data_IF_735010997851
#
_entry.id   IF_735010997851
#
_cell.length_a   1.000
_cell.length_b   1.000
_cell.length_c   1.000
_cell.angle_alpha   90.00
_cell.angle_beta   90.00
_cell.angle_gamma   90.00
#
_symmetry.space_group_name_H-M   'P 1'
#
loop_
_entity.id
_entity.type
_entity.pdbx_description
1 polymer ?
#
# COMPACT_ATOMS: atom_id res chain seq x y z
N UNK A 1 26.39 22.79 30.20
CA UNK A 1 26.48 21.35 29.37
C UNK A 1 27.93 21.82 28.19
N UNK A 2 28.85 21.03 28.89
CA UNK A 2 30.04 21.30 27.51
C UNK A 2 29.74 19.98 26.36
N UNK A 3 30.52 20.44 25.35
CA UNK A 3 30.20 19.80 23.82
C UNK A 3 31.00 18.39 24.25
N UNK A 4 32.17 18.34 25.12
CA UNK A 4 32.47 16.99 25.36
C UNK A 4 31.62 16.13 26.06
N UNK A 5 31.08 16.42 26.93
CA UNK A 5 29.61 15.80 27.26
C UNK A 5 28.89 15.47 26.69
N UNK A 6 28.40 16.41 25.60
CA UNK A 6 27.06 15.84 24.75
C UNK A 6 27.55 14.76 23.76
N UNK A 7 28.70 14.72 23.42
CA UNK A 7 29.39 13.27 22.77
C UNK A 7 29.99 12.98 23.71
N UNK A 8 30.01 12.56 24.86
CA UNK A 8 30.01 11.24 25.86
C UNK A 8 28.76 10.77 25.62
N UNK A 9 27.73 11.16 25.48
CA UNK A 9 26.06 11.16 25.54
C UNK A 9 25.67 10.35 24.77
N UNK A 10 26.66 10.92 22.81
CA UNK A 10 26.26 10.22 22.28
C UNK A 10 26.64 8.66 21.98
N UNK A 11 28.21 8.77 22.68
CA UNK A 11 29.08 7.42 22.64
C UNK A 11 28.86 6.42 23.32
N UNK A 12 27.85 7.12 24.47
CA UNK A 12 27.15 6.02 25.80
C UNK A 12 25.76 5.40 25.25
N UNK A 13 25.02 6.19 24.42
CA UNK A 13 23.84 5.72 23.39
C UNK A 13 24.37 4.70 22.74
N UNK A 14 25.45 4.63 21.90
CA UNK A 14 25.80 3.79 20.97
C UNK A 14 26.12 2.59 21.65
N UNK A 15 26.96 2.57 22.42
CA UNK A 15 27.24 1.42 23.98
C UNK A 15 25.65 0.86 24.34
N UNK A 16 24.98 1.60 24.56
CA UNK A 16 23.63 1.07 25.20
C UNK A 16 23.35 0.54 23.84
N UNK A 17 23.10 0.85 23.27
CA UNK A 17 22.72 0.11 21.81
C UNK A 17 23.08 -1.08 21.34
N UNK A 18 24.27 -1.08 21.45
CA UNK A 18 25.44 -2.50 21.30
C UNK A 18 25.06 -3.29 22.28
N UNK A 19 24.75 -3.07 24.12
CA UNK A 19 24.47 -4.13 24.80
C UNK A 19 22.83 -4.32 24.53
N UNK A 20 21.93 -4.16 23.72
CA UNK A 20 20.80 -4.83 23.62
C UNK A 20 19.78 -3.92 24.22
N UNK A 21 20.37 -3.01 25.11
CA UNK A 21 19.37 -1.92 26.25
C UNK A 21 18.86 -0.76 25.35
N UNK A 22 17.49 -0.96 24.25
CA UNK A 22 16.90 -0.06 23.44
C UNK A 22 16.44 1.11 23.69
N UNK A 23 15.27 1.07 25.09
CA UNK A 23 14.96 1.86 25.61
C UNK A 23 15.93 3.08 26.36
N UNK A 24 16.78 2.70 27.20
CA UNK A 24 18.03 3.76 27.59
C UNK A 24 18.71 4.43 26.49
N UNK A 25 18.59 3.82 25.02
CA UNK A 25 19.77 4.22 23.98
C UNK A 25 18.56 5.34 23.30
N UNK A 26 17.46 4.89 23.11
CA UNK A 26 16.48 5.65 22.30
C UNK A 26 16.81 7.22 23.26
N UNK A 27 16.12 7.37 24.31
CA UNK A 27 16.26 8.23 25.31
C UNK A 27 17.30 9.17 25.45
N UNK A 28 18.47 8.76 25.19
CA UNK A 28 19.99 9.25 25.31
C UNK A 28 20.00 9.70 23.97
N UNK A 29 20.00 9.05 22.89
CA UNK A 29 19.72 9.91 21.65
C UNK A 29 18.38 11.15 21.04
N UNK A 30 17.37 10.75 21.90
CA UNK A 30 16.95 11.75 22.23
C UNK A 30 17.34 13.40 22.47
N UNK A 31 17.65 12.94 23.85
CA UNK A 31 18.45 14.11 24.45
C UNK A 31 19.83 14.50 24.03
N UNK A 32 20.49 14.05 23.71
CA UNK A 32 21.68 13.83 22.52
C UNK A 32 20.98 15.42 21.64
N UNK A 33 20.09 14.95 20.62
CA UNK A 33 19.30 15.43 19.25
C UNK A 33 18.92 16.85 20.24
N UNK A 34 18.65 17.17 21.17
CA UNK A 34 18.46 18.59 22.23
C UNK A 34 19.39 19.20 21.91
N UNK A 35 20.40 18.45 22.80
CA UNK A 35 21.53 19.37 23.12
C UNK A 35 22.66 19.66 21.88
N UNK A 36 22.89 18.51 21.04
CA UNK A 36 23.94 19.00 19.54
C UNK A 36 23.45 19.74 19.08
N UNK A 37 24.83 20.38 18.52
CA UNK A 37 24.32 21.56 17.55
C UNK A 37 25.04 20.36 15.64
N UNK A 38 25.64 19.70 16.18
CA UNK A 38 26.32 19.07 15.02
C UNK A 38 25.17 18.46 14.07
N UNK A 39 25.14 18.93 13.08
CA UNK A 39 23.95 17.73 12.51
C UNK A 39 24.21 16.72 11.83
N UNK A 40 25.67 16.26 11.39
CA UNK A 40 26.35 14.93 11.38
C UNK A 40 25.57 14.16 12.24
N UNK A 41 25.91 14.36 13.46
CA UNK A 41 25.55 13.58 14.70
C UNK A 41 24.34 13.09 14.99
N UNK A 42 23.19 14.67 15.08
CA UNK A 42 22.35 14.12 14.81
C UNK A 42 21.42 13.52 13.86
N UNK A 43 22.04 13.71 12.72
CA UNK A 43 21.23 12.31 11.40
C UNK A 43 21.48 11.05 12.09
N UNK A 44 22.73 10.53 12.61
CA UNK A 44 23.27 9.90 13.13
C UNK A 44 22.25 9.34 14.35
N UNK A 45 22.20 10.08 15.57
CA UNK A 45 21.38 9.78 16.02
C UNK A 45 19.49 9.25 15.92
N UNK A 46 19.46 10.14 15.06
CA UNK A 46 18.00 9.89 14.79
C UNK A 46 17.31 8.39 14.14
N UNK A 47 18.64 7.99 13.10
CA UNK A 47 18.53 6.41 12.86
C UNK A 47 18.46 5.82 13.45
N UNK A 48 19.67 5.89 14.61
CA UNK A 48 19.68 4.95 16.10
C UNK A 48 18.45 4.64 16.71
N UNK A 49 17.87 6.32 16.82
CA UNK A 49 16.97 5.97 17.55
C UNK A 49 15.44 5.15 16.89
N UNK A 50 15.34 5.40 15.44
CA UNK A 50 14.19 5.07 14.55
C UNK A 50 14.79 3.31 14.93
N UNK A 51 15.67 3.13 15.24
CA UNK A 51 16.10 1.65 14.82
C UNK A 51 15.70 0.93 16.39
N UNK A 52 16.11 1.68 17.63
CA UNK A 52 15.88 1.21 18.84
C UNK A 52 14.28 1.29 19.51
N UNK A 53 13.82 2.08 18.56
CA UNK A 53 12.24 2.29 18.33
C UNK A 53 11.73 0.75 18.11
N UNK A 54 12.23 0.54 16.44
CA UNK A 54 11.46 -0.79 15.87
C UNK A 54 12.40 -2.08 16.54
N UNK A 55 13.31 -1.74 17.37
CA UNK A 55 14.07 -3.39 17.87
C UNK A 55 12.75 -3.35 19.56
N UNK A 56 12.43 -2.16 19.92
CA UNK A 56 11.51 -2.02 21.39
C UNK A 56 9.75 -2.90 20.85
N UNK A 57 9.45 -2.72 19.39
CA UNK A 57 8.07 -2.48 18.79
C UNK A 57 7.01 -1.57 19.11
N UNK A 58 8.03 -0.35 19.65
CA UNK A 58 6.90 0.74 19.97
C UNK A 58 6.69 1.56 18.60
N UNK A 59 5.52 1.11 18.41
CA UNK A 59 4.95 1.49 16.62
C UNK A 59 4.48 2.85 16.12
N UNK A 60 3.73 3.87 17.35
CA UNK A 60 3.89 4.65 17.46
C UNK A 60 4.68 5.73 16.95
N UNK A 61 5.63 5.87 18.37
CA UNK A 61 6.90 6.35 18.21
C UNK A 61 7.36 6.20 17.09
N UNK A 62 7.68 5.57 16.43
CA UNK A 62 8.05 4.96 15.31
C UNK A 62 7.90 5.77 13.86
N UNK A 63 6.19 5.86 13.95
CA UNK A 63 5.45 6.48 12.63
C UNK A 63 6.33 8.29 12.53
N UNK A 64 6.27 8.61 13.85
CA UNK A 64 6.61 9.93 14.17
C UNK A 64 8.31 10.30 13.52
N UNK A 65 9.07 9.06 14.58
CA UNK A 65 10.28 9.37 14.19
C UNK A 65 10.60 8.88 12.26
N UNK A 66 9.87 8.20 11.58
CA UNK A 66 9.86 7.88 10.21
C UNK A 66 9.80 9.58 9.15
N UNK A 67 8.85 9.94 9.71
CA UNK A 67 8.66 11.70 9.25
C UNK A 67 9.96 12.13 9.80
N UNK A 68 10.35 12.25 10.97
CA UNK A 68 11.42 13.27 11.05
C UNK A 68 13.26 12.75 10.51
N UNK A 69 12.89 11.31 10.11
CA UNK A 69 14.34 10.68 8.84
C UNK A 69 13.79 11.25 7.33
N UNK A 70 12.55 11.24 6.84
CA UNK A 70 12.51 11.41 6.09
C UNK A 70 12.61 12.77 5.81
N UNK A 71 12.50 13.89 6.57
CA UNK A 71 12.71 14.89 6.60
C UNK A 71 14.26 15.70 6.52
N UNK A 72 14.87 14.85 6.99
CA UNK A 72 15.98 14.58 7.16
C UNK A 72 16.98 14.70 6.00
N UNK A 73 16.33 13.90 5.31
CA UNK A 73 16.59 13.03 3.86
C UNK A 73 16.24 14.03 2.61
N UNK A 74 14.92 14.99 2.82
CA UNK A 74 14.86 15.87 1.76
C UNK A 74 15.39 16.59 2.07
N UNK A 75 15.40 17.47 3.32
CA UNK A 75 16.26 18.77 3.28
C UNK A 75 17.83 18.83 3.38
N UNK A 76 18.25 17.89 3.99
CA UNK A 76 19.82 17.93 4.02
C UNK A 76 20.78 17.22 3.10
N UNK A 77 20.15 16.22 1.97
CA UNK A 77 21.07 15.52 1.38
C UNK A 77 20.29 16.15 -0.32
N UNK A 78 20.09 17.28 -0.40
CA UNK A 78 19.43 18.33 -2.01
C UNK A 78 20.52 18.10 -2.79
N UNK A 79 21.33 18.80 -1.90
CA UNK A 79 23.12 18.40 -2.89
C UNK A 79 24.06 17.78 -3.62
N UNK A 80 23.33 16.16 -2.78
CA UNK A 80 23.96 14.85 -3.20
C UNK A 80 22.66 14.44 -3.28
N UNK A 81 22.37 14.15 -4.82
CA UNK A 81 21.17 13.29 -5.00
C UNK A 81 21.56 11.58 -4.75
N UNK A 82 22.98 11.42 -5.08
CA UNK A 82 23.33 9.90 -5.27
C UNK A 82 22.93 9.69 -3.34
N UNK A 83 23.48 10.11 -2.20
CA UNK A 83 23.57 9.48 -0.88
C UNK A 83 22.26 10.02 -0.61
N UNK A 84 20.99 10.95 -1.23
CA UNK A 84 19.71 10.77 -1.41
C UNK A 84 19.00 9.38 -1.51
N UNK A 85 19.54 9.11 -2.55
CA UNK A 85 18.84 7.60 -3.33
C UNK A 85 19.43 6.33 -2.24
N UNK A 86 20.61 6.44 -1.69
CA UNK A 86 21.12 5.62 -0.67
C UNK A 86 20.07 5.75 0.49
N UNK A 87 20.22 6.97 0.83
CA UNK A 87 19.59 7.02 2.13
C UNK A 87 17.90 6.42 2.14
N UNK A 88 17.50 7.07 1.18
CA UNK A 88 16.04 6.58 1.15
C UNK A 88 15.68 5.25 0.41
N UNK A 89 16.30 4.47 0.03
CA UNK A 89 16.71 3.06 0.01
C UNK A 89 16.56 2.52 1.47
N UNK A 90 17.53 2.96 2.38
CA UNK A 90 17.53 2.66 3.11
C UNK A 90 15.81 2.68 4.17
N UNK A 91 15.74 3.65 4.20
CA UNK A 91 14.34 4.21 4.68
C UNK A 91 13.33 2.93 4.46
N UNK A 92 13.30 2.68 3.08
CA UNK A 92 12.21 2.19 2.46
C UNK A 92 12.15 0.50 3.26
N UNK A 93 13.40 0.05 3.66
CA UNK A 93 13.95 -1.23 3.87
C UNK A 93 13.79 -1.30 5.62
N UNK A 94 13.95 -0.01 6.23
CA UNK A 94 13.49 0.21 7.79
C UNK A 94 12.12 0.32 7.98
N UNK A 95 11.54 1.17 7.23
CA UNK A 95 10.06 0.85 7.00
C UNK A 95 8.90 -0.30 6.46
N UNK A 96 9.83 -1.27 6.25
CA UNK A 96 8.42 -2.64 6.29
C UNK A 96 8.54 -3.50 7.50
N UNK A 97 8.88 -2.85 8.38
CA UNK A 97 8.72 -3.74 9.76
C UNK A 97 7.63 -2.86 10.36
N UNK A 98 7.64 -1.80 10.25
CA UNK A 98 6.08 -0.98 11.07
C UNK A 98 5.03 -1.45 10.02
N UNK A 99 5.17 -1.54 8.74
CA UNK A 99 4.12 -1.96 7.75
C UNK A 99 3.18 -3.10 8.08
N UNK A 100 3.80 -4.03 8.54
CA UNK A 100 3.15 -4.76 8.61
C UNK A 100 3.08 -5.74 10.21
N UNK A 101 3.31 -4.79 11.03
CA UNK A 101 3.09 -5.09 12.58
C UNK A 101 2.22 -4.02 13.33
N UNK A 102 1.88 -3.00 12.30
CA UNK A 102 1.17 -2.34 12.92
C UNK A 102 0.42 -1.51 11.66
N UNK A 103 -0.99 -1.70 11.87
CA UNK A 103 -2.41 -1.22 11.28
C UNK A 103 -2.36 1.02 11.30
N UNK A 104 -1.72 1.52 12.32
CA UNK A 104 -1.71 3.08 12.17
C UNK A 104 -1.11 3.09 11.16
N UNK A 105 0.27 2.26 11.13
CA UNK A 105 1.24 3.05 10.68
C UNK A 105 1.46 2.60 9.07
N UNK A 106 0.13 2.26 8.52
CA UNK A 106 0.27 1.60 6.96
C UNK A 106 -0.17 2.37 6.16
N UNK A 107 -1.54 3.05 6.60
CA UNK A 107 -1.48 4.26 5.45
C UNK A 107 -0.28 5.43 5.23
N UNK A 108 0.18 5.77 6.20
CA UNK A 108 1.33 6.82 6.41
C UNK A 108 2.62 6.19 5.17
N UNK A 109 2.41 5.24 5.64
CA UNK A 109 4.00 4.11 5.06
C UNK A 109 3.85 4.18 3.51
N UNK A 110 2.53 3.59 3.38
CA UNK A 110 1.78 3.59 1.98
C UNK A 110 2.23 4.95 1.18
N UNK A 111 1.41 5.95 1.57
CA UNK A 111 1.29 7.18 0.90
C UNK A 111 2.81 7.63 0.83
N UNK A 112 3.93 7.51 1.83
CA UNK A 112 4.86 7.65 1.19
C UNK A 112 5.52 6.99 0.40
N UNK A 113 5.54 5.75 0.12
CA UNK A 113 5.89 4.78 -0.81
C UNK A 113 5.81 4.88 -2.27
N UNK A 114 4.58 5.55 -1.99
CA UNK A 114 3.42 5.79 -3.87
C UNK A 114 3.68 7.48 -3.73
N UNK A 115 4.99 8.17 -3.03
CA UNK A 115 5.83 9.68 -3.74
C UNK A 115 6.93 9.20 -4.29
N UNK A 116 6.19 10.58 -5.35
CA UNK A 116 7.42 10.45 -6.68
C UNK A 116 8.80 10.18 -6.45
N UNK A 117 9.08 10.65 -5.22
CA UNK A 117 10.63 10.53 -5.02
C UNK A 117 11.10 8.34 -4.43
N UNK A 118 10.16 8.35 -3.44
CA UNK A 118 10.31 6.61 -3.33
C UNK A 118 10.20 5.92 -4.15
N UNK A 119 9.02 5.95 -5.12
CA UNK A 119 8.99 5.20 -6.23
C UNK A 119 9.97 5.40 -7.01
N UNK A 120 10.64 6.05 -7.21
CA UNK A 120 11.68 6.18 -8.38
C UNK A 120 12.76 5.36 -7.85
N UNK A 121 13.37 5.54 -6.83
CA UNK A 121 14.28 4.68 -5.57
C UNK A 121 13.77 3.55 -5.77
N UNK A 122 12.55 3.04 -5.56
CA UNK A 122 12.25 1.14 -5.68
C UNK A 122 12.45 0.74 -6.78
N UNK A 123 12.40 1.81 -8.36
CA UNK A 123 12.46 1.62 -9.49
C UNK A 123 13.82 1.43 -9.83
N UNK A 124 14.67 2.26 -9.23
CA UNK A 124 16.29 2.26 -9.70
C UNK A 124 16.98 1.32 -9.03
N UNK A 125 16.75 1.26 -7.66
CA UNK A 125 17.65 0.54 -6.36
C UNK A 125 17.29 -0.73 -5.87
N UNK A 126 15.20 -0.95 -5.63
CA UNK A 126 15.11 -2.35 -4.70
C UNK A 126 13.46 -2.92 -5.67
N UNK A 127 14.10 -3.16 -6.66
CA UNK A 127 12.44 -3.74 -7.76
C UNK A 127 11.68 -4.36 -6.47
N UNK A 128 12.72 -5.58 -5.91
CA UNK A 128 11.93 -6.71 -4.68
C UNK A 128 11.62 -6.03 -3.89
N UNK A 129 11.18 -4.61 -3.65
CA UNK A 129 10.43 -3.95 -2.75
C UNK A 129 8.91 -4.46 -3.00
N UNK A 130 8.68 -4.07 -4.29
CA UNK A 130 7.22 -4.50 -4.89
C UNK A 130 6.75 -5.60 -4.25
N UNK A 131 7.06 -6.52 -4.18
CA UNK A 131 6.50 -7.53 -3.51
C UNK A 131 5.63 -7.45 -2.12
N UNK A 132 6.61 -6.64 -1.67
CA UNK A 132 5.64 -6.13 0.05
C UNK A 132 4.68 -4.99 -0.31
N UNK A 133 4.91 -4.37 -1.18
CA UNK A 133 4.27 -3.16 -1.62
C UNK A 133 2.62 -3.71 -2.10
N UNK A 134 3.05 -4.82 -2.82
CA UNK A 134 1.49 -5.63 -4.05
C UNK A 134 0.80 -6.79 -3.09
N UNK A 135 1.76 -6.92 -1.26
CA UNK A 135 1.16 -7.73 -0.51
C UNK A 135 0.23 -6.81 0.45
N UNK A 136 0.77 -5.41 0.56
CA UNK A 136 -0.02 -4.53 1.47
C UNK A 136 -0.89 -3.58 0.89
N UNK A 137 -1.04 -3.43 -0.56
CA UNK A 137 -2.23 -2.70 -1.42
C UNK A 137 -3.37 -3.62 -1.27
N UNK A 138 -3.13 -5.17 -1.84
CA UNK A 138 -4.13 -6.04 -1.33
C UNK A 138 -4.87 -6.41 0.14
N UNK A 139 -3.67 -6.59 0.86
CA UNK A 139 -4.15 -6.97 2.52
C UNK A 139 -4.79 -6.00 2.86
N UNK A 140 -4.65 -4.18 2.32
CA UNK A 140 -5.64 -3.54 2.74
C UNK A 140 -7.04 -3.31 2.54
N UNK A 141 -7.24 -4.11 1.28
CA UNK A 141 -8.63 -4.39 0.88
C UNK A 141 -9.83 -4.51 1.92
N UNK A 142 -9.76 -5.47 2.95
CA UNK A 142 -10.53 -5.68 4.27
C UNK A 142 -10.87 -4.35 4.76
N UNK A 143 -10.05 -3.86 4.65
CA UNK A 143 -10.06 -2.92 5.94
C UNK A 143 -10.12 -1.18 6.40
N UNK A 144 -10.18 -0.89 4.38
CA UNK A 144 -10.18 0.69 4.14
C UNK A 144 -11.96 0.87 3.97
N UNK A 145 -12.05 2.09 4.63
CA UNK A 145 -13.76 2.96 4.31
C UNK A 145 -13.57 3.57 2.75
N UNK A 146 -12.22 3.78 2.37
CA UNK A 146 -11.95 4.44 0.85
C UNK A 146 -12.11 3.67 -0.49
N UNK A 147 -12.68 3.09 -0.45
CA UNK A 147 -12.80 2.03 -2.32
C UNK A 147 -12.00 3.18 -3.13
N UNK A 148 -12.08 4.66 -3.55
CA UNK A 148 -11.42 5.16 -4.34
C UNK A 148 -10.34 5.64 -4.47
N UNK A 149 -9.58 5.38 -3.13
CA UNK A 149 -8.26 5.82 -2.80
C UNK A 149 -7.25 4.25 -3.25
N UNK A 150 -7.51 3.43 -2.78
CA UNK A 150 -7.16 2.12 -3.06
C UNK A 150 -7.04 1.70 -4.42
N UNK A 151 -8.70 1.75 -5.09
CA UNK A 151 -8.61 2.00 -6.68
C UNK A 151 -7.54 2.44 -7.84
N UNK A 152 -6.96 3.67 -6.91
CA UNK A 152 -5.61 4.45 -7.50
C UNK A 152 -4.68 3.74 -7.24
N UNK A 153 -3.88 3.45 -5.86
CA UNK A 153 -3.28 2.74 -5.59
C UNK A 153 -2.90 1.55 -6.71
N UNK A 154 -4.25 0.31 -6.55
CA UNK A 154 -4.01 -0.43 -7.43
C UNK A 154 -3.59 -0.55 -8.95
N UNK A 155 -4.33 0.80 -9.63
CA UNK A 155 -4.00 1.30 -10.72
C UNK A 155 -2.75 1.49 -11.00
N UNK A 156 -2.04 2.12 -9.96
CA UNK A 156 -0.40 2.73 -10.18
C UNK A 156 0.88 1.81 -9.97
N UNK A 157 -0.26 0.71 -8.82
CA UNK A 157 0.65 -0.69 -8.68
C UNK A 157 1.03 -1.66 -9.89
N UNK A 158 0.18 -1.45 -10.73
CA UNK A 158 -0.39 -2.45 -12.14
C UNK A 158 0.89 -1.26 -13.05
N UNK A 159 0.80 -0.33 -13.09
CA UNK A 159 1.59 0.41 -13.96
C UNK A 159 3.34 0.38 -13.88
N UNK A 160 3.01 0.20 -12.03
CA UNK A 160 4.64 -0.04 -12.08
C UNK A 160 4.97 -1.25 -11.94
N UNK A 161 4.38 -2.46 -11.95
CA UNK A 161 4.60 -3.84 -12.47
C UNK A 161 5.01 -3.94 -13.49
N UNK A 162 4.27 -3.50 -14.64
CA UNK A 162 4.39 -3.52 -15.87
C UNK A 162 5.62 -2.68 -15.89
N UNK A 163 6.23 -1.67 -15.54
CA UNK A 163 7.24 -0.95 -16.18
C UNK A 163 8.57 -1.96 -15.57
N UNK A 164 8.82 -2.80 -13.99
CA UNK A 164 9.77 -3.09 -13.91
C UNK A 164 9.73 -4.87 -14.62
N UNK A 165 8.65 -5.49 -15.13
CA UNK A 165 8.41 -6.58 -15.42
C UNK A 165 9.89 -7.06 -16.18
N UNK A 166 10.87 -6.31 -16.44
CA UNK A 166 12.44 -6.68 -16.77
C UNK A 166 13.22 -7.12 -16.28
N UNK A 167 13.19 -6.68 -14.86
CA UNK A 167 13.97 -6.79 -13.94
C UNK A 167 13.72 -7.74 -12.55
N UNK A 168 12.27 -7.84 -12.06
CA UNK A 168 12.26 -8.46 -11.17
C UNK A 168 10.68 -9.36 -11.76
N UNK A 169 11.27 -10.31 -11.30
CA UNK A 169 9.50 -11.64 -11.47
C UNK A 169 9.72 -12.43 -10.01
N UNK A 170 8.60 -12.11 -9.86
CA UNK A 170 8.26 -12.82 -8.33
C UNK A 170 6.67 -13.06 -8.49
N UNK A 171 6.09 -14.62 -7.74
CA UNK A 171 4.88 -15.20 -7.94
C UNK A 171 3.71 -14.26 -7.23
N UNK A 172 3.95 -13.19 -6.70
CA UNK A 172 3.00 -11.82 -6.58
C UNK A 172 3.09 -10.66 -7.70
N UNK A 173 3.99 -10.64 -8.02
CA UNK A 173 3.90 -9.74 -9.46
C UNK A 173 3.74 -10.25 -10.57
N UNK A 174 3.46 -11.39 -10.81
CA UNK A 174 3.24 -12.69 -11.45
C UNK A 174 0.98 -12.32 -11.53
N UNK A 175 1.02 -12.51 -10.51
CA UNK A 175 -0.54 -12.51 -10.16
C UNK A 175 -1.08 -11.01 -10.41
N UNK A 176 -0.59 -10.20 -10.46
CA UNK A 176 -0.52 -8.73 -10.85
C UNK A 176 -0.55 -8.70 -12.29
N UNK A 177 0.21 -9.13 -12.75
CA UNK A 177 0.21 -9.05 -14.44
C UNK A 177 -0.42 -10.33 -14.68
N UNK A 178 -0.81 -11.09 -14.53
CA UNK A 178 -1.84 -12.50 -15.01
C UNK A 178 -3.32 -11.66 -14.88
N UNK A 179 -3.87 -11.38 -13.63
CA UNK A 179 -5.02 -10.47 -13.89
C UNK A 179 -5.44 -9.15 -14.42
N UNK A 180 -4.00 -7.94 -14.17
CA UNK A 180 -4.74 -6.78 -15.08
C UNK A 180 -4.42 -6.55 -16.07
N UNK A 181 -3.03 -7.36 -17.05
CA UNK A 181 -2.73 -7.19 -17.99
C UNK A 181 -2.39 -7.97 -19.05
N UNK A 182 -2.50 -9.54 -18.84
CA UNK A 182 -2.81 -10.51 -19.53
C UNK A 182 -4.63 -11.17 -19.60
N UNK A 183 -5.19 -10.74 -18.55
CA UNK A 183 -6.67 -11.64 -18.05
C UNK A 183 -6.62 -12.72 -18.28
N UNK A 184 -5.40 -13.57 -17.90
CA UNK A 184 -5.71 -14.98 -17.86
C UNK A 184 -5.83 -15.07 -16.39
N UNK A 185 -6.95 -16.22 -16.33
CA UNK A 185 -7.31 -16.41 -14.65
C UNK A 185 -6.95 -18.16 -13.97
N UNK A 186 -5.82 -18.74 -15.65
CA UNK A 186 -6.25 -19.99 -14.89
C UNK A 186 -4.61 -19.46 -14.48
N UNK A 187 -3.55 -19.05 -15.26
CA UNK A 187 -2.16 -18.79 -14.47
C UNK A 187 -1.77 -17.70 -13.46
N UNK A 188 -2.78 -16.68 -13.16
CA UNK A 188 -3.71 -16.22 -12.08
C UNK A 188 -3.62 -17.02 -11.01
N UNK A 189 -4.35 -18.56 -10.91
CA UNK A 189 -4.52 -19.38 -10.08
C UNK A 189 -3.35 -19.87 -9.84
N UNK A 190 -2.65 -20.15 -10.73
CA UNK A 190 -0.77 -20.99 -10.58
C UNK A 190 -0.43 -20.27 -9.93
N UNK A 191 0.11 -18.69 -10.05
CA UNK A 191 0.22 -17.58 -9.18
C UNK A 191 0.26 -17.71 -7.92
N UNK A 192 -1.40 -17.57 -7.95
CA UNK A 192 -1.58 -17.47 -6.59
C UNK A 192 -1.45 -18.30 -5.03
N UNK A 193 -1.25 -19.62 -5.80
CA UNK A 193 -1.09 -20.82 -5.31
C UNK A 193 0.93 -20.79 -4.43
N UNK A 194 1.43 -20.39 -5.72
CA UNK A 194 2.81 -20.45 -5.43
C UNK A 194 3.02 -19.10 -4.98
N UNK A 195 2.34 -17.87 -4.75
CA UNK A 195 2.17 -16.91 -3.73
C UNK A 195 1.98 -16.69 -2.70
N UNK A 196 0.89 -17.96 -2.50
CA UNK A 196 0.53 -18.59 -1.04
C UNK A 196 2.01 -19.05 0.05
N UNK A 197 2.49 -19.90 -0.98
CA UNK A 197 3.54 -20.46 -0.20
C UNK A 197 4.79 -19.93 0.12
N UNK A 198 4.95 -18.91 -1.06
CA UNK A 198 6.02 -17.87 -0.61
C UNK A 198 5.98 -16.81 0.22
N UNK A 199 4.62 -16.29 0.77
CA UNK A 199 3.96 -15.53 1.74
C UNK A 199 4.05 -16.06 2.56
N UNK A 200 3.49 -17.59 3.33
CA UNK A 200 3.86 -17.97 4.61
C UNK A 200 5.34 -18.59 4.89
N UNK A 201 6.49 -18.48 3.90
CA UNK A 201 7.75 -19.06 4.30
C UNK A 201 8.51 -18.05 4.70
N UNK A 202 7.82 -16.31 4.11
CA UNK A 202 8.42 -15.07 4.64
C UNK A 202 8.53 -14.29 6.10
N UNK A 203 9.42 -13.93 6.29
CA UNK A 203 9.01 -13.51 7.36
C UNK A 203 8.36 -11.95 8.06
N UNK A 204 7.61 -11.57 7.00
CA UNK A 204 6.88 -10.53 7.36
C UNK A 204 5.61 -10.71 6.89
N UNK A 205 5.67 -11.48 5.77
CA UNK A 205 3.95 -11.95 5.06
C UNK A 205 3.40 -13.39 5.93
N UNK A 206 4.15 -13.67 6.68
CA UNK A 206 3.34 -14.82 6.88
C UNK A 206 2.34 -14.97 8.30
N UNK A 207 2.27 -13.44 8.83
CA UNK A 207 1.24 -13.31 9.27
C UNK A 207 -0.43 -12.91 8.64
N UNK A 208 -0.12 -12.21 7.53
CA UNK A 208 -0.90 -11.50 6.54
C UNK A 208 -1.37 -12.83 5.34
N UNK A 209 -0.33 -13.92 5.62
CA UNK A 209 -0.84 -14.56 4.55
C UNK A 209 -2.12 -15.25 3.71
N UNK A 210 -3.11 -15.89 4.46
CA UNK A 210 -4.74 -15.87 4.80
C UNK A 210 -5.27 -14.87 4.40
N UNK A 211 -4.81 -13.83 5.00
CA UNK A 211 -5.73 -12.13 4.72
C UNK A 211 -5.24 -11.88 2.86
N UNK A 212 -4.49 -12.34 2.55
CA UNK A 212 -3.69 -12.10 1.39
C UNK A 212 -4.24 -12.85 0.53
N UNK A 213 -4.71 -13.85 0.63
CA UNK A 213 -5.45 -15.25 -0.32
C UNK A 213 -7.01 -14.75 -0.52
N UNK A 214 -7.41 -14.33 0.69
CA UNK A 214 -8.81 -13.91 0.87
C UNK A 214 -8.83 -12.47 0.10
N UNK A 215 -8.27 -11.39 0.32
CA UNK A 215 -8.46 -10.97 -0.57
C UNK A 215 -8.05 -11.05 -2.05
N UNK A 216 -7.06 -11.71 -2.86
CA UNK A 216 -6.68 -12.55 -3.91
C UNK A 216 -7.64 -12.59 -4.81
N UNK A 217 -8.41 -13.69 -3.74
CA UNK A 217 -9.53 -14.22 -4.32
C UNK A 217 -10.66 -13.32 -4.37
N UNK A 218 -10.97 -12.34 -3.60
CA UNK A 218 -11.97 -11.25 -4.03
C UNK A 218 -11.48 -10.37 -5.55
N UNK A 219 -10.31 -10.34 -5.69
CA UNK A 219 -9.93 -9.62 -6.64
C UNK A 219 -10.42 -10.41 -7.95
N UNK A 220 -9.81 -11.72 -8.00
CA UNK A 220 -10.07 -12.23 -9.00
C UNK A 220 -11.52 -12.29 -9.33
N UNK A 221 -12.44 -12.37 -8.13
CA UNK A 221 -13.82 -12.49 -8.41
C UNK A 221 -14.61 -10.94 -9.05
N UNK A 222 -13.87 -10.31 -8.29
CA UNK A 222 -13.96 -8.88 -9.11
C UNK A 222 -14.17 -8.24 -10.19
N UNK A 223 -12.69 -8.77 -10.66
CA UNK A 223 -12.16 -8.74 -12.43
C UNK A 223 -13.10 -9.80 -13.46
N UNK A 224 -13.70 -10.97 -13.24
CA UNK A 224 -14.41 -12.19 -13.65
C UNK A 224 -15.85 -11.53 -13.67
N UNK A 225 -16.16 -11.14 -12.11
CA UNK A 225 -18.04 -10.25 -12.43
C UNK A 225 -17.65 -9.03 -13.71
N UNK A 226 -17.05 -8.41 -13.64
CA UNK A 226 -16.81 -7.52 -14.55
C UNK A 226 -16.76 -7.45 -15.90
N UNK A 227 -16.13 -8.65 -16.48
CA UNK A 227 -16.37 -9.09 -17.90
C UNK A 227 -17.42 -10.13 -18.27
N UNK A 228 -17.50 -11.15 -17.48
CA UNK A 228 -18.94 -12.22 -17.90
C UNK A 228 -20.30 -11.71 -16.94
N UNK A 229 -20.92 -11.37 -17.73
CA UNK A 229 -22.16 -11.19 -17.74
C UNK A 229 -23.43 -12.20 -17.15
N UNK A 230 -22.75 -13.43 -17.89
CA UNK A 230 -23.63 -15.07 -17.44
C UNK A 230 -22.14 -15.80 -17.07
N UNK A 231 -22.67 -16.48 -15.68
CA UNK A 231 -21.53 -17.52 -15.05
C UNK A 231 -22.23 -18.69 -14.67
N UNK A 232 -21.42 -19.59 -14.32
CA UNK A 232 -21.96 -20.70 -14.02
C UNK A 232 -20.81 -20.87 -12.72
N UNK A 233 -21.55 -21.30 -11.35
CA UNK A 233 -21.40 -21.25 -9.85
C UNK A 233 -19.99 -22.48 -10.00
N UNK A 234 -20.42 -23.40 -10.72
CA UNK A 234 -19.15 -24.58 -10.63
C UNK A 234 -17.80 -23.89 -11.05
N UNK A 235 -17.90 -23.97 -12.38
CA UNK A 235 -16.48 -22.47 -13.21
C UNK A 235 -15.80 -21.47 -12.10
N UNK A 236 -16.16 -21.07 -11.58
CA UNK A 236 -16.27 -19.97 -10.26
C UNK A 236 -15.67 -20.55 -9.22
N UNK A 237 -16.89 -21.70 -9.02
CA UNK A 237 -15.80 -22.11 -7.97
C UNK A 237 -14.30 -23.00 -8.03
N UNK A 238 -14.30 -24.01 -9.57
CA UNK A 238 -13.09 -24.11 -10.01
C UNK A 238 -12.00 -23.48 -9.61
N UNK A 239 -12.21 -21.91 -10.48
CA UNK A 239 -11.13 -21.42 -10.56
C UNK A 239 -10.43 -20.49 -9.38
N UNK A 240 -11.37 -20.73 -8.35
CA UNK A 240 -10.93 -19.87 -6.83
C UNK A 240 -10.29 -21.07 -6.29
N UNK A 241 -10.16 -22.54 -6.61
CA UNK A 241 -9.88 -22.94 -5.98
C UNK A 241 -11.04 -23.92 -4.75
N UNK A 242 -12.19 -23.42 -4.76
CA UNK A 242 -12.76 -23.77 -3.55
C UNK A 242 -13.95 -24.94 -4.08
N UNK A 243 -14.57 -25.50 -3.01
CA UNK A 243 -15.40 -26.43 -3.03
C UNK A 243 -16.71 -26.37 -3.74
N UNK A 244 -17.54 -26.64 -4.23
CA UNK A 244 -19.10 -25.40 -5.19
C UNK A 244 -20.09 -25.15 -3.87
N UNK A 245 -19.71 -26.26 -2.93
CA UNK A 245 -20.52 -25.64 -1.70
C UNK A 245 -20.49 -24.38 -0.80
N UNK A 246 -18.60 -24.11 -0.42
CA UNK A 246 -18.17 -23.26 -0.25
C UNK A 246 -18.18 -21.67 -1.17
N UNK A 247 -18.07 -22.29 -2.26
CA UNK A 247 -18.18 -21.45 -3.30
C UNK A 247 -19.13 -20.56 -3.42
N UNK A 248 -20.36 -21.24 -3.58
CA UNK A 248 -21.47 -20.24 -3.38
C UNK A 248 -21.81 -19.42 -2.18
N UNK A 249 -21.21 -19.57 -1.05
CA UNK A 249 -21.93 -19.35 0.38
C UNK A 249 -20.45 -17.76 0.45
N UNK A 250 -19.24 -18.06 -0.22
CA UNK A 250 -18.06 -17.05 -0.70
C UNK A 250 -19.02 -16.20 -1.65
N UNK A 251 -19.19 -16.70 -3.16
CA UNK A 251 -20.17 -15.28 -3.93
C UNK A 251 -21.13 -14.91 -3.20
N UNK A 252 -21.91 -15.57 -2.50
CA UNK A 252 -23.09 -14.50 -2.25
C UNK A 252 -22.36 -13.68 -0.99
N UNK A 253 -21.89 -13.79 -0.57
CA UNK A 253 -20.89 -12.94 0.76
C UNK A 253 -19.89 -11.59 0.00
N UNK A 254 -19.76 -12.37 -1.38
CA UNK A 254 -18.99 -11.44 -2.09
C UNK A 254 -19.90 -10.14 -2.44
N UNK A 255 -20.93 -10.74 -3.72
CA UNK A 255 -22.25 -9.99 -3.81
C UNK A 255 -22.67 -8.65 -3.38
N UNK A 256 -22.58 -9.19 -1.42
CA UNK A 256 -23.31 -8.85 -0.41
C UNK A 256 -22.54 -7.31 0.24
N UNK A 257 -21.01 -7.48 -0.04
CA UNK A 257 -19.99 -6.98 0.00
C UNK A 257 -19.70 -6.12 -0.91
N UNK A 258 -19.47 -6.19 -1.96
CA UNK A 258 -19.11 -5.26 -2.96
C UNK A 258 -20.30 -4.30 -3.85
N UNK A 259 -21.22 -4.69 -3.08
CA UNK A 259 -22.66 -4.18 -3.90
C UNK A 259 -23.34 -4.44 -5.14
N UNK A 260 -22.69 -5.74 -5.84
CA UNK A 260 -22.91 -5.59 -6.93
C UNK A 260 -24.55 -5.95 -7.41
N UNK A 261 -25.09 -5.34 -8.78
CA UNK A 261 -26.56 -5.59 -8.76
C UNK A 261 -26.60 -6.74 -9.99
N UNK A 262 -25.87 -8.29 -8.98
CA UNK A 262 -26.54 -9.74 -9.24
C UNK A 262 -27.89 -10.11 -8.88
N UNK A 263 -27.89 -10.96 -10.19
CA UNK A 263 -29.03 -11.79 -9.38
C UNK A 263 -28.54 -13.16 -9.90
N UNK A 264 -28.65 -13.92 -8.44
CA UNK A 264 -28.46 -14.88 -8.84
C UNK A 264 -29.72 -16.54 -9.07
N UNK A 265 -29.21 -17.17 -10.29
CA UNK A 265 -29.97 -18.20 -10.26
C UNK A 265 -29.73 -19.80 -9.76
N UNK A 266 -30.53 -19.86 -8.51
CA UNK A 266 -29.67 -21.27 -8.16
C UNK A 266 -30.59 -22.46 -8.48
N UNK A 267 -31.63 -22.36 -9.33
CA UNK A 267 -32.08 -23.72 -10.37
C UNK A 267 -31.34 -23.81 -11.34
N UNK A 268 -30.62 -22.80 -12.19
CA UNK A 268 -29.49 -22.93 -13.00
C UNK A 268 -28.12 -22.90 -12.79
N UNK A 269 -28.08 -23.14 -11.22
CA UNK A 269 -26.26 -22.79 -10.63
C UNK A 269 -25.85 -21.42 -11.32
N UNK A 270 -26.46 -20.14 -11.97
CA UNK A 270 -25.63 -19.07 -12.65
C UNK A 270 -25.87 -18.08 -11.81
N UNK A 271 -25.15 -17.17 -12.20
CA UNK A 271 -24.91 -15.74 -11.83
C UNK A 271 -25.42 -15.20 -12.75
N UNK A 272 -26.30 -13.88 -13.01
CA UNK A 272 -26.32 -13.11 -14.18
C UNK A 272 -25.82 -11.82 -13.64
N UNK A 273 -25.00 -11.31 -13.93
CA UNK A 273 -24.67 -9.62 -13.48
C UNK A 273 -25.83 -8.82 -14.35
N UNK A 274 -26.32 -8.10 -13.47
CA UNK A 274 -26.99 -6.98 -14.54
C UNK A 274 -25.64 -5.71 -14.62
N UNK A 275 -24.98 -5.17 -15.47
CA UNK A 275 -24.73 -4.13 -16.03
C UNK A 275 -25.76 -3.33 -16.31
N UNK A 276 -26.16 -2.21 -15.73
CA UNK A 276 -27.27 -1.25 -16.21
C UNK A 276 -26.52 -0.53 -17.55
N UNK A 277 -27.27 -0.18 -18.81
CA UNK A 277 -26.42 0.49 -20.12
C UNK A 277 -26.43 1.49 -19.30
N UNK A 278 -25.33 2.16 -19.65
CA UNK A 278 -25.02 3.69 -18.82
C UNK A 278 -26.21 4.68 -20.20
N UNK A 279 -27.14 5.13 -19.24
CA UNK A 279 -28.33 5.62 -20.04
C UNK A 279 -27.54 7.37 -20.64
N UNK A 280 -27.16 7.41 -21.79
CA UNK A 280 -26.73 8.79 -22.46
C UNK A 280 -27.14 9.90 -21.92
N UNK A 281 -28.92 9.64 -21.62
CA UNK A 281 -29.28 11.15 -21.30
C UNK A 281 -29.11 11.23 -20.14
N UNK A 282 -28.65 10.44 -18.85
CA UNK A 282 -28.57 10.85 -18.11
C UNK A 282 -27.15 11.10 -17.57
N UNK A 283 -25.84 11.46 -18.48
CA UNK A 283 -24.58 11.33 -18.73
C UNK A 283 -24.60 12.78 -19.48
N UNK A 284 -25.53 12.99 -20.38
CA UNK A 284 -25.65 14.73 -20.50
C UNK A 284 -26.56 15.58 -19.42
N UNK A 285 -27.32 14.92 -18.73
CA UNK A 285 -28.13 15.65 -17.61
C UNK A 285 -27.03 15.82 -16.40
N UNK A 286 -25.94 15.14 -15.98
CA UNK A 286 -24.99 14.96 -15.25
C UNK A 286 -23.93 16.10 -15.79
N UNK A 287 -23.48 16.56 -16.85
CA UNK A 287 -22.91 16.73 -17.74
C UNK A 287 -22.92 18.38 -17.39
N UNK A 288 -24.79 18.38 -17.86
CA UNK A 288 -25.16 19.89 -17.86
C UNK A 288 -25.61 20.46 -17.05
N UNK A 289 -25.95 19.16 -15.66
CA UNK A 289 -26.11 19.91 -14.38
C UNK A 289 -24.86 21.13 -13.84
N UNK A 290 -23.40 20.72 -13.50
CA UNK A 290 -22.44 21.46 -14.05
C UNK A 290 -22.18 22.83 -14.41
N UNK A 291 -22.50 22.74 -15.36
CA UNK A 291 -22.51 23.67 -16.57
C UNK A 291 -23.39 24.99 -15.61
N UNK A 292 -24.85 24.10 -15.44
CA UNK A 292 -25.77 25.36 -15.82
C UNK A 292 -25.18 25.61 -14.78
N UNK A 293 -25.30 25.04 -12.91
CA UNK A 293 -24.46 25.59 -11.96
C UNK A 293 -23.52 26.39 -12.30
N UNK A 294 -22.64 26.33 -12.88
CA UNK A 294 -21.78 27.69 -13.01
C UNK A 294 -22.23 29.01 -13.44
N UNK A 295 -22.97 28.24 -14.78
CA UNK A 295 -23.68 29.81 -15.29
C UNK A 295 -24.96 30.68 -14.58
N UNK A 296 -25.30 30.36 -13.75
CA UNK A 296 -26.16 30.92 -12.62
C UNK A 296 -25.23 31.64 -11.71
N UNK A 297 -24.30 31.09 -10.83
CA UNK A 297 -23.08 31.45 -9.99
C UNK A 297 -22.62 32.62 -11.07
N UNK A 298 -21.70 32.40 -12.40
CA UNK A 298 -21.38 33.39 -13.37
C UNK A 298 -22.50 34.71 -13.29
N UNK A 299 -23.79 34.43 -13.32
CA UNK A 299 -24.97 35.43 -14.28
C UNK A 299 -25.15 36.49 -12.83
N UNK A 300 -25.04 36.06 -11.48
CA UNK A 300 -25.10 35.92 -10.02
C UNK A 300 -24.38 37.14 -9.84
N UNK A 301 -22.85 36.74 -10.21
CA UNK A 301 -21.52 37.46 -9.89
C UNK A 301 -21.58 39.13 -10.82
N UNK A 302 -22.06 38.50 -12.45
CA UNK A 302 -22.41 39.74 -13.31
C UNK A 302 -23.38 40.93 -12.55
N UNK A 303 -24.45 40.28 -12.37
CA UNK A 303 -25.11 41.11 -11.89
C UNK A 303 -24.86 41.93 -10.73
N UNK A 304 -23.85 41.61 -9.50
CA UNK A 304 -23.25 42.08 -8.58
C UNK A 304 -22.93 43.16 -8.88
N UNK A 305 -21.34 43.00 -9.86
CA UNK A 305 -20.45 43.84 -10.37
C UNK A 305 -20.89 44.26 -10.90
N UNK A 306 -22.09 44.50 -11.62
CA UNK A 306 -23.03 46.16 -12.23
C UNK A 306 -23.79 46.69 -11.57
N UNK A 307 -24.03 46.53 -10.00
CA UNK A 307 -24.60 46.85 -9.13
C UNK A 307 -23.47 47.96 -8.19
#
# INVERSE_FOLDING_TARGET
>A
VTMDMVNALFDFGQFQFRCGQYGPAADMLYQFRVLSTDNDKVAAATWGKLASEILQTNWDAVVDEIKNVREGIDTRLFSNPRAQLDHRTMLVHWCLFPLFNSDTAREPILDMFFSAAFINTIQTSCPWVLRYLIAAVITGRNRGRNSSLQQKQLKDIVRYVRQEAYEYTDPLTQFVNALYIAHDFESAREALRLAEQVCRSDFFLASSADAFVDAARHLICESYCKIFSRMNIHDLSEKLGLNPADGEKWIVNLIRETRLDAKIDSQDGTVVMNHPPNNVYQQVIEKTKGGFFRTQVLNAAVTKASS
#
